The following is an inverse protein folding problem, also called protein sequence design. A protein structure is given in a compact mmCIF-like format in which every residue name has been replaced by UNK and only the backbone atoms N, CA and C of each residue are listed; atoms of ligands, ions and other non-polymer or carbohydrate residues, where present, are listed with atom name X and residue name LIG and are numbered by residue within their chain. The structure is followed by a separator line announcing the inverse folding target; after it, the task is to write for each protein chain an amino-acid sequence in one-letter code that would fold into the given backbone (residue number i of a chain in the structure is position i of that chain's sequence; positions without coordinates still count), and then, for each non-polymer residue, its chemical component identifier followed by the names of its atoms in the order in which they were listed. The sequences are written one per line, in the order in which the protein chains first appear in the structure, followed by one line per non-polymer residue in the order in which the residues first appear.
data_IF_794197947639
#
_entry.id   IF_794197947639
#
_cell.length_a   1.000
_cell.length_b   1.000
_cell.length_c   1.000
_cell.angle_alpha   90.00
_cell.angle_beta   90.00
_cell.angle_gamma   90.00
#
_symmetry.space_group_name_H-M   'P 1'
#
loop_
_entity.id
_entity.type
_entity.pdbx_description
1 polymer ?
#
# COMPACT_ATOMS: atom_id res chain seq x y z
N UNK A 1 -9.95 17.04 -3.07
CA UNK A 1 -9.76 15.58 -3.55
C UNK A 1 -8.53 15.65 -3.21
N UNK A 2 -7.30 16.90 -3.42
CA UNK A 2 -6.08 16.68 -2.78
C UNK A 2 -5.69 17.21 -0.94
N UNK A 3 -6.84 17.75 -0.78
CA UNK A 3 -6.46 18.10 0.92
C UNK A 3 -6.94 16.85 1.36
N UNK A 4 -7.61 15.77 0.88
CA UNK A 4 -8.34 14.29 1.35
C UNK A 4 -6.89 13.59 1.43
N UNK A 5 -6.17 13.93 0.63
CA UNK A 5 -4.79 12.89 0.10
C UNK A 5 -4.32 13.39 0.93
N UNK A 6 -3.72 14.60 0.99
CA UNK A 6 -2.55 15.38 2.05
C UNK A 6 -2.82 14.68 3.16
N UNK A 7 -4.55 14.94 3.54
CA UNK A 7 -4.69 14.51 5.47
C UNK A 7 -4.36 12.81 5.34
N UNK A 8 -4.19 12.05 4.08
CA UNK A 8 -4.41 10.91 4.20
C UNK A 8 -2.36 10.07 4.21
N UNK A 9 -2.14 11.15 3.82
CA UNK A 9 -0.65 10.57 3.88
C UNK A 9 0.18 11.53 4.63
N UNK A 10 -0.15 12.74 5.23
CA UNK A 10 0.76 13.30 6.14
C UNK A 10 0.27 12.48 7.88
N UNK A 11 -0.40 11.48 7.97
CA UNK A 11 0.12 10.56 9.41
C UNK A 11 1.46 9.61 8.97
N UNK A 12 1.37 9.55 7.27
CA UNK A 12 2.25 8.54 7.63
C UNK A 12 3.67 8.85 7.53
N UNK A 13 4.16 10.61 7.22
CA UNK A 13 5.08 10.97 7.16
C UNK A 13 5.30 11.08 8.66
N UNK A 14 4.65 11.97 9.54
CA UNK A 14 4.45 12.42 11.06
C UNK A 14 4.81 10.70 11.74
N UNK A 15 4.18 10.10 11.88
CA UNK A 15 4.37 8.65 12.56
C UNK A 15 4.94 7.69 12.16
N UNK A 16 5.84 7.52 10.78
CA UNK A 16 6.50 6.50 10.25
C UNK A 16 7.45 5.76 11.01
N UNK A 17 8.22 6.75 11.85
CA UNK A 17 9.17 6.25 12.76
C UNK A 17 8.78 5.64 14.12
N UNK A 18 7.47 6.07 14.77
CA UNK A 18 7.40 5.06 15.55
C UNK A 18 6.14 3.96 15.04
N UNK A 19 6.03 4.02 14.47
CA UNK A 19 4.88 3.04 13.61
C UNK A 19 5.82 1.82 13.52
N UNK A 20 7.21 2.22 12.97
CA UNK A 20 8.17 1.12 12.49
C UNK A 20 8.43 0.65 14.40
N UNK A 21 9.17 1.34 15.21
CA UNK A 21 8.78 0.92 16.63
C UNK A 21 8.05 0.31 17.22
N UNK A 22 6.30 0.50 16.80
CA UNK A 22 5.41 -0.29 17.39
C UNK A 22 5.60 -1.77 16.68
N UNK A 23 5.16 -1.53 15.42
CA UNK A 23 5.66 -3.35 14.88
C UNK A 23 6.79 -3.93 15.29
N UNK A 24 7.62 -3.04 15.49
CA UNK A 24 8.95 -4.29 16.04
C UNK A 24 8.62 -4.74 18.00
N UNK A 25 7.47 -3.97 18.70
CA UNK A 25 6.89 -4.40 19.60
C UNK A 25 5.70 -5.54 20.15
N UNK A 26 4.95 -5.61 19.06
CA UNK A 26 3.84 -5.61 19.28
C UNK A 26 3.45 -6.98 17.90
N UNK A 27 3.17 -8.25 18.38
CA UNK A 27 3.47 -9.82 17.94
C UNK A 27 2.58 -9.21 16.24
N UNK A 28 2.95 -9.22 15.42
CA UNK A 28 2.61 -9.25 13.90
C UNK A 28 1.27 -9.06 13.75
N UNK A 29 1.27 -10.52 13.42
CA UNK A 29 -0.64 -10.96 13.71
C UNK A 29 -1.21 -10.12 14.38
N UNK A 30 -0.88 -9.92 15.76
CA UNK A 30 -2.09 -9.22 16.26
C UNK A 30 -2.51 -7.63 15.96
N UNK A 31 -0.91 -7.00 15.85
CA UNK A 31 -1.03 -5.32 14.94
C UNK A 31 -1.62 -5.27 14.12
N UNK A 32 -1.33 -6.22 12.95
CA UNK A 32 -2.41 -6.44 11.73
C UNK A 32 -3.77 -6.81 11.57
N UNK A 33 -4.27 -7.82 12.82
CA UNK A 33 -6.02 -7.46 13.27
C UNK A 33 -6.47 -6.45 13.62
N UNK A 34 -5.67 -5.56 14.59
CA UNK A 34 -5.97 -4.30 15.08
C UNK A 34 -6.31 -3.55 13.79
N UNK A 35 -5.12 -2.86 12.73
CA UNK A 35 -5.48 -2.13 11.71
C UNK A 35 -6.21 -2.63 10.64
N UNK A 36 -6.52 -3.92 10.62
CA UNK A 36 -7.41 -4.06 9.45
C UNK A 36 -8.99 -4.16 10.29
N UNK A 37 -9.52 -4.47 11.25
CA UNK A 37 -10.15 -4.00 12.16
C UNK A 37 -10.22 -2.10 11.90
N UNK A 38 -9.70 -1.77 12.30
CA UNK A 38 -9.49 -0.25 12.03
C UNK A 38 -9.53 0.27 10.89
N UNK A 39 -9.41 -0.18 9.51
CA UNK A 39 -9.57 0.12 7.99
C UNK A 39 -10.85 -0.26 7.88
N UNK A 40 -11.77 -1.47 8.00
CA UNK A 40 -12.75 -1.99 8.15
C UNK A 40 -14.04 -1.13 8.34
N UNK A 41 -13.87 -0.47 10.27
CA UNK A 41 -14.04 0.13 11.26
C UNK A 41 -14.84 1.75 10.30
N UNK A 42 -13.37 2.44 9.49
CA UNK A 42 -13.39 3.71 8.73
C UNK A 42 -14.04 3.93 7.55
N UNK A 43 -13.96 2.61 6.21
CA UNK A 43 -14.86 1.87 5.64
C UNK A 43 -16.29 1.95 5.98
N UNK A 44 -16.75 0.84 7.04
CA UNK A 44 -18.19 0.87 7.87
C UNK A 44 -18.63 2.60 7.91
N UNK A 45 -17.80 3.31 8.40
CA UNK A 45 -18.37 4.84 8.71
C UNK A 45 -18.43 5.87 7.77
N UNK A 46 -17.73 5.46 6.57
CA UNK A 46 -18.07 6.05 5.23
C UNK A 46 -19.19 5.67 4.61
N UNK A 47 -19.28 4.16 4.31
CA UNK A 47 -20.59 3.86 4.04
C UNK A 47 -21.58 4.58 4.90
N UNK A 48 -21.90 3.96 5.75
CA UNK A 48 -23.08 4.66 6.54
C UNK A 48 -23.21 6.35 6.26
N UNK A 49 -22.14 7.22 6.62
CA UNK A 49 -22.40 9.10 6.07
C UNK A 49 -22.71 8.66 5.22
N UNK A 50 -22.35 8.17 3.90
CA UNK A 50 -22.51 8.32 2.85
C UNK A 50 -24.15 8.11 2.02
N UNK A 51 -24.94 6.69 3.13
CA UNK A 51 -26.12 6.43 2.35
C UNK A 51 -27.06 7.23 3.22
N UNK A 52 -26.90 7.58 4.46
CA UNK A 52 -27.79 9.03 5.73
C UNK A 52 -27.75 10.04 4.80
N UNK A 53 -26.82 10.09 3.85
CA UNK A 53 -26.74 12.02 3.20
C UNK A 53 -26.04 12.71 4.30
N UNK A 54 -25.84 12.26 5.13
CA UNK A 54 -25.26 13.21 6.47
C UNK A 54 -24.03 13.70 6.18
N UNK A 55 -23.14 13.08 5.22
CA UNK A 55 -21.86 13.69 4.62
C UNK A 55 -21.18 14.97 4.63
N UNK A 56 -20.72 15.39 5.21
CA UNK A 56 -20.21 17.02 5.02
C UNK A 56 -18.83 16.66 5.02
N UNK A 57 -17.79 17.33 4.27
CA UNK A 57 -16.60 17.53 3.79
C UNK A 57 -15.60 17.52 5.53
N UNK A 58 -15.88 17.44 6.59
CA UNK A 58 -15.15 17.33 7.73
C UNK A 58 -14.66 16.09 8.08
N UNK A 59 -15.97 15.24 8.02
CA UNK A 59 -16.49 13.75 7.89
C UNK A 59 -14.99 13.25 7.10
N UNK A 60 -15.05 13.77 5.96
CA UNK A 60 -14.03 12.85 5.19
C UNK A 60 -12.60 13.10 5.33
N UNK A 61 -12.48 14.33 6.12
CA UNK A 61 -10.88 14.90 6.47
C UNK A 61 -10.36 13.88 7.80
N UNK A 62 -11.42 13.95 8.56
CA UNK A 62 -11.29 13.04 9.50
C UNK A 62 -11.28 11.86 9.29
N UNK A 63 -11.66 10.86 8.52
CA UNK A 63 -11.89 9.56 8.35
C UNK A 63 -10.08 9.30 7.36
N UNK A 64 -10.16 10.31 6.89
CA UNK A 64 -9.18 10.25 5.69
C UNK A 64 -7.40 10.44 7.06
N UNK A 65 -7.48 10.76 7.54
CA UNK A 65 -6.35 10.97 8.49
C UNK A 65 -6.52 9.76 9.65
N UNK A 66 -7.63 9.53 10.58
CA UNK A 66 -7.54 7.95 10.63
C UNK A 66 -7.29 7.33 10.20
N UNK A 67 -7.61 6.88 8.54
CA UNK A 67 -7.09 6.11 7.74
C UNK A 67 -5.53 6.24 7.26
N UNK A 68 -4.99 6.91 6.89
CA UNK A 68 -3.31 7.45 7.06
C UNK A 68 -2.99 7.41 8.49
N UNK A 69 -3.23 7.54 9.95
CA UNK A 69 -2.85 7.04 11.02
C UNK A 69 -2.58 5.46 11.08
N UNK A 70 -3.66 5.00 10.55
CA UNK A 70 -3.84 3.05 10.55
C UNK A 70 -2.73 2.69 9.58
N UNK A 71 -2.75 3.15 8.14
CA UNK A 71 -1.88 2.45 7.43
C UNK A 71 -0.61 2.56 7.51
N UNK A 72 -0.13 3.67 8.19
CA UNK A 72 1.23 4.36 8.59
C UNK A 72 1.83 2.80 10.22
N UNK A 73 1.04 2.46 10.62
CA UNK A 73 1.22 0.98 11.23
C UNK A 73 1.53 0.12 10.33
N UNK A 74 0.30 -0.21 9.75
CA UNK A 74 -0.48 -1.34 8.52
C UNK A 74 0.93 -1.80 7.97
N UNK A 75 1.17 -1.11 6.63
CA UNK A 75 2.52 -1.37 5.78
C UNK A 75 3.70 -1.56 6.43
N UNK A 76 4.13 -1.30 7.59
CA UNK A 76 5.57 -1.91 8.69
C UNK A 76 5.29 -3.39 8.75
N UNK A 77 4.13 -3.34 9.71
CA UNK A 77 3.50 -4.25 10.50
C UNK A 77 3.41 -5.61 9.32
N UNK A 78 3.15 -5.53 8.51
CA UNK A 78 2.53 -6.49 7.20
C UNK A 78 3.76 -6.56 6.43
N UNK A 79 4.82 -6.01 6.43
CA UNK A 79 5.74 -6.02 5.46
C UNK A 79 7.09 -7.07 6.64
N UNK A 80 7.09 -6.93 7.80
CA UNK A 80 7.69 -7.70 8.66
C UNK A 80 7.05 -9.37 9.09
N UNK A 81 5.21 -9.09 9.24
CA UNK A 81 4.59 -10.48 9.46
C UNK A 81 4.95 -11.47 7.92
N UNK A 82 5.12 -10.71 6.93
CA UNK A 82 5.64 -11.79 5.43
C UNK A 82 6.63 -12.67 6.09
N UNK A 83 8.07 -12.05 7.09
CA UNK A 83 9.15 -12.52 7.76
C UNK A 83 8.57 -14.02 8.71
N UNK A 84 7.34 -13.65 9.30
CA UNK A 84 7.34 -14.61 10.42
C UNK A 84 5.83 -16.03 9.89
N UNK A 85 5.86 -15.68 8.41
CA UNK A 85 5.37 -16.68 7.91
C UNK A 85 5.52 -17.31 7.57
N UNK A 86 7.30 -17.36 6.56
CA UNK A 86 8.24 -18.59 5.85
C UNK A 86 9.48 -18.79 6.55
N UNK A 87 10.25 -19.86 6.11
CA UNK A 87 11.32 -19.83 6.38
C UNK A 87 12.47 -19.12 6.24
N UNK A 88 13.69 -19.04 6.13
CA UNK A 88 14.58 -17.71 5.95
C UNK A 88 14.91 -18.11 4.18
N UNK A 89 14.45 -19.42 4.08
CA UNK A 89 15.47 -19.81 3.07
C UNK A 89 14.38 -19.65 1.83
N UNK A 90 12.94 -19.12 2.26
CA UNK A 90 11.99 -19.11 0.81
C UNK A 90 11.32 -17.48 1.45
N UNK A 91 11.81 -16.41 2.13
CA UNK A 91 12.36 -15.21 2.07
C UNK A 91 11.69 -14.73 0.93
N UNK A 92 12.79 -14.69 -0.07
CA UNK A 92 12.78 -14.09 -1.70
C UNK A 92 11.36 -14.10 -1.97
N UNK A 93 11.07 -15.45 -2.33
CA UNK A 93 9.99 -15.79 -2.71
C UNK A 93 8.63 -15.31 -1.99
N UNK A 94 8.65 -15.42 -0.93
CA UNK A 94 7.14 -14.53 0.00
C UNK A 94 7.19 -13.25 -0.31
N UNK A 95 8.33 -12.81 -0.28
CA UNK A 95 8.34 -11.47 -0.89
C UNK A 95 7.95 -11.01 -2.02
N UNK A 96 8.39 -11.76 -3.29
CA UNK A 96 7.74 -11.40 -4.41
C UNK A 96 6.75 -11.99 -4.67
N UNK A 97 6.08 -12.87 -4.18
CA UNK A 97 4.56 -13.56 -4.20
C UNK A 97 3.54 -12.50 -3.83
N UNK A 98 4.08 -11.74 -2.43
CA UNK A 98 3.37 -10.35 -1.76
C UNK A 98 3.52 -9.27 -2.55
N UNK A 99 4.80 -9.12 -3.66
CA UNK A 99 4.47 -7.88 -4.21
C UNK A 99 3.58 -8.10 -4.96
N UNK A 100 4.06 -9.51 -6.27
CA UNK A 100 2.61 -9.38 -6.88
C UNK A 100 1.45 -9.33 -6.89
N UNK A 101 1.02 -10.13 -5.27
CA UNK A 101 -0.44 -9.86 -4.79
C UNK A 101 -0.90 -8.40 -4.52
N UNK A 102 0.12 -7.35 -4.12
CA UNK A 102 -0.20 -6.16 -4.05
C UNK A 102 -0.44 -5.28 -5.21
N UNK A 103 0.58 -5.59 -6.55
CA UNK A 103 0.29 -4.87 -7.42
C UNK A 103 -0.69 -5.42 -8.40
N UNK A 104 -0.77 -6.72 -8.29
CA UNK A 104 -2.47 -7.15 -8.93
C UNK A 104 -3.65 -6.53 -8.72
N UNK A 105 -3.50 -6.43 -7.04
CA UNK A 105 -4.80 -6.01 -6.46
C UNK A 105 -4.95 -4.32 -6.71
N UNK A 106 -3.98 -3.81 -6.47
CA UNK A 106 -3.88 -2.22 -6.90
C UNK A 106 -4.42 -2.08 -8.71
N UNK A 107 -3.91 -3.12 -9.42
CA UNK A 107 -4.22 -3.08 -10.51
C UNK A 107 -5.65 -3.24 -11.03
N UNK A 108 -6.20 -4.28 -10.04
CA UNK A 108 -7.72 -4.50 -10.36
C UNK A 108 -8.72 -3.79 -9.49
N UNK A 109 -8.28 -3.69 -8.32
CA UNK A 109 -8.92 -3.01 -7.27
C UNK A 109 -9.73 -1.61 -7.79
N UNK A 110 -9.27 -0.16 -8.21
CA UNK A 110 -9.90 0.50 -9.17
C UNK A 110 -10.63 0.14 -10.31
N UNK A 111 -10.46 -0.81 -10.57
CA UNK A 111 -11.21 -0.81 -12.09
C UNK A 111 -12.90 -1.70 -11.66
N UNK A 112 -12.46 -2.55 -10.51
CA UNK A 112 -13.57 -3.42 -9.78
C UNK A 112 -14.85 -2.24 -9.00
N UNK A 113 -13.72 -1.54 -8.20
CA UNK A 113 -14.24 -0.81 -7.35
C UNK A 113 -15.24 0.54 -8.54
N UNK A 114 -14.44 1.10 -9.59
CA UNK A 114 -15.19 2.03 -10.45
C UNK A 114 -16.83 1.03 -11.01
N UNK A 115 -16.80 -0.08 -11.46
CA UNK A 115 -18.06 -1.10 -11.95
C UNK A 115 -18.79 -1.08 -10.62
N UNK A 116 -18.50 -1.22 -9.37
CA UNK A 116 -19.20 -1.63 -8.34
C UNK A 116 -20.03 0.09 -8.04
N UNK A 117 -19.30 0.96 -7.81
CA UNK A 117 -19.71 2.11 -8.18
C UNK A 117 -20.81 2.76 -8.86
N UNK A 118 -20.87 2.42 -9.91
CA UNK A 118 -22.10 2.76 -11.02
C UNK A 118 -23.08 1.83 -10.80
N UNK A 119 -23.01 0.24 -10.35
CA UNK A 119 -24.13 -0.42 -10.41
C UNK A 119 -24.93 0.33 -9.08
N UNK A 120 -24.39 0.29 -7.68
CA UNK A 120 -24.90 -0.08 -6.28
C UNK A 120 -24.64 1.50 -5.96
N UNK A 121 -23.96 2.24 -6.28
CA UNK A 121 -23.25 3.71 -5.61
C UNK A 121 -22.61 3.68 -4.72
N UNK A 122 -21.98 4.62 -4.29
CA UNK A 122 -20.63 4.60 -3.16
C UNK A 122 -20.82 3.93 -1.94
N UNK A 123 -21.97 4.12 -1.61
CA UNK A 123 -22.08 3.81 -0.23
C UNK A 123 -22.37 2.55 0.06
N UNK A 124 -22.83 1.48 -0.65
CA UNK A 124 -22.79 -0.12 -0.76
C UNK A 124 -21.70 -0.41 -1.28
N UNK A 125 -20.70 0.42 -1.96
CA UNK A 125 -19.20 -0.53 -1.97
C UNK A 125 -18.44 -0.25 -0.62
N UNK A 126 -18.71 0.99 -0.18
CA UNK A 126 -17.77 1.40 1.43
C UNK A 126 -18.18 -0.42 2.20
N UNK A 127 -19.65 -0.68 2.47
CA UNK A 127 -20.21 -1.39 3.53
C UNK A 127 -19.47 -2.78 3.01
N UNK A 128 -19.31 -3.08 1.66
CA UNK A 128 -18.35 -4.34 1.27
C UNK A 128 -17.14 -3.98 1.19
N UNK A 129 -16.45 -3.18 1.19
CA UNK A 129 -15.37 -3.25 1.28
C UNK A 129 -14.94 -3.17 3.18
N UNK A 130 -15.97 -2.84 3.84
CA UNK A 130 -15.77 -3.24 5.44
C UNK A 130 -16.22 -4.60 6.07
N UNK A 131 -17.01 -5.12 5.11
CA UNK A 131 -17.07 -6.79 5.22
C UNK A 131 -15.92 -7.53 4.57
N UNK A 132 -15.14 -7.10 3.83
CA UNK A 132 -14.13 -7.68 3.03
C UNK A 132 -12.94 -7.65 3.98
N UNK A 133 -12.81 -6.29 4.68
CA UNK A 133 -11.86 -6.14 5.65
C UNK A 133 -11.46 -7.23 7.12
N UNK A 134 -12.97 -7.96 6.84
CA UNK A 134 -13.18 -9.19 8.18
C UNK A 134 -12.44 -10.46 7.82
N UNK A 135 -12.23 -10.93 6.51
CA UNK A 135 -11.68 -11.79 5.91
C UNK A 135 -9.98 -12.06 6.43
N UNK A 136 -9.50 -11.17 6.13
CA UNK A 136 -7.46 -11.00 6.40
C UNK A 136 -7.87 -10.52 8.45
N UNK A 137 -8.73 -10.46 9.02
CA UNK A 137 -9.38 -10.38 10.13
C UNK A 137 -9.11 -12.27 10.76
N UNK A 138 -10.30 -12.59 9.89
CA UNK A 138 -10.19 -13.99 10.53
C UNK A 138 -9.23 -14.58 10.16
N UNK A 139 -8.79 -14.26 8.76
CA UNK A 139 -8.00 -15.32 8.22
C UNK A 139 -6.57 -15.47 9.54
N UNK A 140 -5.87 -14.38 9.95
CA UNK A 140 -5.23 -14.08 11.02
C UNK A 140 -5.77 -14.40 12.18
N UNK A 141 -7.33 -15.21 12.42
CA UNK A 141 -7.45 -15.06 14.02
C UNK A 141 -7.34 -16.52 14.11
N UNK A 142 -7.79 -17.70 12.77
CA UNK A 142 -7.87 -18.64 12.69
C UNK A 142 -6.00 -19.63 12.43
N UNK A 143 -5.48 -18.28 12.50
CA UNK A 143 -3.84 -18.99 12.46
C UNK A 143 -3.16 -19.02 13.29
N UNK A 144 -2.66 -20.70 13.04
CA UNK A 144 -1.90 -20.92 14.75
C UNK A 144 -0.06 -19.78 14.88
N UNK A 145 -0.17 -19.62 16.50
CA UNK A 145 0.46 -19.00 16.43
C UNK A 145 1.99 -19.43 16.78
N UNK A 146 1.93 -21.26 17.26
CA UNK A 146 3.01 -22.16 17.02
C UNK A 146 3.66 -22.30 16.04
N UNK A 147 2.55 -22.16 14.94
CA UNK A 147 3.63 -22.58 13.76
C UNK A 147 4.16 -21.03 12.62
N UNK A 148 4.18 -19.83 13.60
CA UNK A 148 4.93 -18.60 12.99
C UNK A 148 6.43 -18.99 13.20
N UNK A 149 7.16 -18.33 12.58
CA UNK A 149 8.82 -18.37 12.48
C UNK A 149 9.14 -16.83 13.67
N UNK A 150 9.50 -17.33 14.65
CA UNK A 150 9.82 -15.85 15.71
C UNK A 150 10.93 -15.46 14.98
N UNK A 151 10.41 -14.51 14.99
CA UNK A 151 11.28 -13.08 13.98
C UNK A 151 12.07 -12.57 15.82
N UNK A 152 13.43 -12.86 15.42
CA UNK A 152 14.95 -12.09 16.26
C UNK A 152 14.16 -10.67 15.89
N UNK A 153 14.01 -10.03 17.63
CA UNK A 153 13.56 -9.02 17.16
C UNK A 153 15.48 -8.09 18.31
N UNK A 154 15.85 -7.62 17.15
CA UNK A 154 17.03 -7.07 17.41
C UNK A 154 16.92 -5.95 18.14
N UNK A 155 17.76 -6.03 18.92
CA UNK A 155 17.70 -4.37 19.90
C UNK A 155 17.37 -3.31 19.21
N UNK A 156 17.47 -2.71 19.63
CA UNK A 156 17.95 -1.26 18.95
C UNK A 156 18.75 -0.54 19.94
N UNK A 157 19.28 -0.62 19.75
CA UNK A 157 20.45 0.69 20.44
C UNK A 157 19.67 2.31 20.36
N UNK A 158 20.00 3.07 21.67
CA UNK A 158 19.92 4.25 21.47
C UNK A 158 20.76 5.20 20.32
N UNK A 159 20.49 5.28 19.52
CA UNK A 159 21.13 6.64 18.71
C UNK A 159 20.94 5.87 16.79
N UNK A 160 20.21 4.99 16.54
CA UNK A 160 20.46 4.36 15.44
C UNK A 160 19.85 5.58 14.29
N UNK A 161 18.54 5.77 14.35
CA UNK A 161 18.20 7.12 13.52
C UNK A 161 19.16 8.00 13.16
N UNK A 162 19.68 8.03 14.15
CA UNK A 162 20.86 9.41 13.37
C UNK A 162 22.34 8.75 13.18
N UNK A 163 22.44 7.40 13.62
CA UNK A 163 23.48 6.83 12.89
C UNK A 163 23.45 6.24 11.57
N UNK A 164 22.04 6.12 10.79
CA UNK A 164 21.31 5.78 9.37
C UNK A 164 21.33 6.98 9.01
N UNK A 165 21.48 8.18 9.53
CA UNK A 165 20.81 9.49 8.54
C UNK A 165 22.38 9.85 8.21
N UNK A 166 22.99 9.47 9.31
CA UNK A 166 24.48 9.93 8.89
C UNK A 166 25.00 9.00 7.90
N UNK A 167 24.77 7.67 8.27
CA UNK A 167 25.28 7.00 6.83
C UNK A 167 24.96 7.36 5.62
N UNK A 168 23.40 7.89 5.15
CA UNK A 168 22.97 7.91 4.33
C UNK A 168 23.87 9.47 3.78
N UNK A 169 24.04 10.19 4.73
CA UNK A 169 25.00 11.30 4.07
C UNK A 169 26.14 11.42 4.08
N UNK A 170 27.00 10.62 4.11
CA UNK A 170 28.28 9.62 4.06
C UNK A 170 28.55 9.30 2.86
N UNK A 171 27.41 8.71 2.32
CA UNK A 171 27.21 8.08 0.94
C UNK A 171 26.41 9.00 -0.30
N UNK A 172 27.14 8.79 -1.24
CA UNK A 172 26.62 10.19 -2.41
C UNK A 172 25.82 9.01 -3.07
N UNK A 173 25.98 8.02 -3.60
CA UNK A 173 25.37 6.94 -4.20
C UNK A 173 23.82 6.77 -3.85
N UNK A 174 23.88 6.18 -2.15
CA UNK A 174 22.52 6.13 -1.76
C UNK A 174 22.10 7.41 -1.73
N UNK A 175 22.21 8.46 -1.52
CA UNK A 175 21.45 9.28 -1.87
C UNK A 175 21.37 10.30 -3.26
N UNK A 176 21.89 9.60 -4.24
CA UNK A 176 21.37 9.69 -5.61
C UNK A 176 20.41 8.99 -6.20
N UNK A 177 20.48 7.57 -5.73
CA UNK A 177 19.30 6.58 -5.40
C UNK A 177 18.01 6.88 -4.77
N UNK A 178 18.17 7.48 -3.85
CA UNK A 178 17.00 7.94 -3.08
C UNK A 178 16.27 9.23 -3.45
N UNK A 179 17.22 10.31 -4.16
CA UNK A 179 16.64 11.53 -4.88
C UNK A 179 15.64 10.73 -5.97
N UNK A 180 16.74 10.10 -6.98
CA UNK A 180 16.25 9.43 -8.19
C UNK A 180 14.25 8.98 -7.53
N UNK A 181 14.42 7.84 -6.64
CA UNK A 181 13.09 7.19 -6.37
C UNK A 181 12.25 8.25 -6.02
N UNK A 182 12.86 9.54 -4.99
CA UNK A 182 12.00 11.00 -4.74
C UNK A 182 10.97 11.04 -6.22
N UNK A 183 11.62 11.61 -6.89
CA UNK A 183 11.51 12.18 -7.89
C UNK A 183 10.66 11.11 -9.17
N UNK A 184 11.07 9.96 -9.28
CA UNK A 184 9.80 9.22 -9.45
C UNK A 184 8.68 8.80 -9.42
N UNK A 185 8.67 8.70 -7.76
CA UNK A 185 7.54 8.70 -7.43
C UNK A 185 6.65 9.85 -7.08
N UNK A 186 7.23 10.93 -6.78
CA UNK A 186 6.57 12.33 -6.97
C UNK A 186 5.92 12.26 -8.11
N UNK A 187 6.67 12.20 -9.80
CA UNK A 187 5.85 12.51 -10.64
C UNK A 187 5.58 11.91 -11.26
N UNK A 188 5.67 10.07 -11.22
CA UNK A 188 5.24 9.21 -11.53
C UNK A 188 3.95 8.41 -11.09
N UNK A 189 3.99 8.56 -9.34
CA UNK A 189 3.02 8.18 -8.80
C UNK A 189 1.43 8.80 -8.88
N UNK A 190 1.78 10.18 -9.13
CA UNK A 190 0.32 10.70 -9.57
C UNK A 190 -0.67 10.92 -10.85
N UNK A 191 0.00 9.45 -11.09
CA UNK A 191 -1.04 9.16 -12.33
C UNK A 191 -2.18 9.45 -12.03
N UNK A 192 -2.45 7.88 -11.44
CA UNK A 192 -3.71 7.94 -10.59
C UNK A 192 -4.73 9.06 -10.37
N UNK A 193 -4.17 10.23 -9.63
CA UNK A 193 -5.21 11.30 -9.30
C UNK A 193 -5.49 12.04 -10.51
N UNK A 194 -4.19 12.61 -11.53
CA UNK A 194 -4.63 13.25 -12.33
C UNK A 194 -5.03 12.34 -13.47
N UNK A 195 -5.46 11.22 -13.58
CA UNK A 195 -6.43 10.57 -14.54
C UNK A 195 -7.74 10.25 -13.93
N UNK A 196 -7.98 10.52 -12.67
CA UNK A 196 -9.09 10.40 -11.97
C UNK A 196 -9.70 11.88 -12.21
N UNK A 197 -8.60 13.34 -12.03
CA UNK A 197 -8.52 14.56 -12.42
C UNK A 197 -9.79 14.72 -14.24
N UNK A 198 -8.75 14.37 -14.67
CA UNK A 198 -8.91 13.94 -16.09
C UNK A 198 -9.80 13.76 -16.46
N UNK A 199 -10.76 12.57 -16.08
CA UNK A 199 -11.91 11.90 -16.26
C UNK A 199 -13.39 12.74 -15.70
N UNK A 200 -13.03 13.54 -14.80
CA UNK A 200 -13.92 14.22 -14.43
C UNK A 200 -14.01 15.75 -14.88
N UNK A 201 -13.19 16.50 -14.76
CA UNK A 201 -12.99 17.82 -15.15
C UNK A 201 -12.74 18.01 -17.03
N UNK A 202 -12.08 16.78 -17.72
CA UNK A 202 -11.62 17.66 -18.87
C UNK A 202 -12.78 16.47 -19.93
N UNK A 203 -13.23 15.15 -19.52
CA UNK A 203 -14.00 14.37 -20.21
C UNK A 203 -15.86 14.48 -19.27
N UNK A 204 -15.45 14.69 -18.79
CA UNK A 204 -16.89 14.86 -17.90
C UNK A 204 -17.56 13.93 -17.69
N UNK A 205 -17.12 12.88 -17.71
CA UNK A 205 -17.67 11.26 -17.44
C UNK A 205 -17.42 11.47 -15.68
N UNK A 206 -18.61 9.86 -15.89
CA UNK A 206 -18.93 9.31 -14.05
C UNK A 206 -17.82 8.64 -14.05
N UNK A 207 -17.48 7.80 -12.47
CA UNK A 207 -16.52 7.15 -12.20
C UNK A 207 -16.59 6.10 -13.01
N UNK A 208 -17.18 5.08 -13.96
CA UNK A 208 -16.98 3.69 -15.01
C UNK A 208 -16.00 4.02 -16.22
N UNK A 209 -15.73 5.28 -16.57
CA UNK A 209 -14.79 5.99 -17.21
C UNK A 209 -13.44 5.85 -16.55
N UNK A 210 -12.97 6.57 -15.20
CA UNK A 210 -12.28 6.28 -14.45
C UNK A 210 -11.59 4.97 -14.26
N UNK A 211 -12.47 3.61 -14.25
CA UNK A 211 -12.67 2.25 -14.46
C UNK A 211 -11.78 1.72 -15.29
N UNK A 212 -12.25 2.13 -16.51
CA UNK A 212 -11.73 1.84 -18.06
C UNK A 212 -10.24 2.39 -17.97
N UNK A 213 -10.18 3.51 -18.17
CA UNK A 213 -8.42 3.84 -17.84
C UNK A 213 -8.07 2.99 -17.15
N UNK A 214 -7.89 3.00 -15.89
CA UNK A 214 -7.80 2.19 -15.02
C UNK A 214 -6.91 0.70 -15.66
N UNK A 215 -8.65 -0.07 -16.06
CA UNK A 215 -8.05 -0.94 -16.72
C UNK A 215 -6.91 -1.66 -17.64
N UNK A 216 -6.53 -0.08 -18.76
CA UNK A 216 -6.49 -0.62 -19.64
C UNK A 216 -4.65 0.22 -19.33
N UNK A 217 -4.46 1.01 -18.59
CA UNK A 217 -2.74 0.95 -17.21
C UNK A 217 -2.45 -0.41 -16.90
N UNK A 218 -3.68 -0.84 -16.35
CA UNK A 218 -3.67 -2.37 -15.74
C UNK A 218 -2.75 -3.46 -17.19
N UNK A 219 -3.25 -3.01 -18.30
CA UNK A 219 -2.93 -4.29 -19.33
C UNK A 219 -1.43 -3.68 -19.86
N UNK A 220 -1.33 -2.69 -20.04
CA UNK A 220 0.59 -1.73 -20.02
C UNK A 220 0.94 -2.19 -19.31
N UNK A 221 0.66 -2.22 -17.93
CA UNK A 221 1.68 -2.73 -16.97
C UNK A 221 1.77 -4.45 -16.96
N UNK A 222 0.92 -4.90 -17.32
CA UNK A 222 1.24 -6.59 -17.41
C UNK A 222 1.76 -6.81 -18.84
N UNK A 223 1.87 -6.44 -19.95
CA UNK A 223 2.32 -6.38 -21.03
C UNK A 223 3.85 -5.89 -21.01
N UNK A 224 4.17 -4.53 -20.16
CA UNK A 224 5.38 -4.33 -19.89
C UNK A 224 6.42 -4.98 -18.79
N UNK A 225 5.77 -5.73 -17.76
CA UNK A 225 6.16 -5.60 -17.11
C UNK A 225 7.03 -7.71 -17.48
N UNK A 226 5.86 -8.29 -18.29
CA UNK A 226 6.23 -9.53 -18.97
C UNK A 226 7.06 -9.75 -20.02
N UNK A 227 7.18 -8.14 -20.82
CA UNK A 227 8.53 -7.81 -21.64
C UNK A 227 9.49 -8.06 -21.12
N UNK A 228 9.27 -6.91 -20.03
CA UNK A 228 10.87 -6.66 -19.53
C UNK A 228 11.67 -8.02 -18.77
N UNK A 229 10.34 -8.88 -18.12
CA UNK A 229 10.81 -10.47 -17.70
C UNK A 229 11.38 -11.39 -18.53
N UNK A 230 11.31 -11.53 -19.85
CA UNK A 230 11.64 -11.88 -20.89
C UNK A 230 13.02 -11.08 -21.04
N UNK A 231 13.34 -9.96 -21.48
CA UNK A 231 14.39 -9.38 -21.64
C UNK A 231 15.62 -9.60 -20.64
N UNK A 232 15.43 -9.26 -19.24
CA UNK A 232 15.86 -10.11 -17.95
C UNK A 232 17.56 -10.75 -18.44
N UNK A 233 17.24 -12.03 -18.86
CA UNK A 233 17.84 -12.99 -18.65
C UNK A 233 19.31 -12.29 -20.03
N UNK A 234 18.73 -11.92 -21.09
CA UNK A 234 19.76 -11.20 -22.18
C UNK A 234 20.22 -10.02 -21.12
N UNK A 235 19.78 -9.30 -20.67
CA UNK A 235 20.80 -8.02 -19.63
C UNK A 235 21.52 -8.31 -19.58
N UNK A 236 21.83 -9.62 -17.79
CA UNK A 236 22.55 -10.36 -17.34
C UNK A 236 23.68 -10.70 -17.76
N UNK A 237 23.44 -11.33 -18.89
CA UNK A 237 24.39 -11.43 -20.14
C UNK A 237 25.19 -11.07 -20.79
N UNK A 238 24.94 -9.33 -20.99
CA UNK A 238 25.29 -8.48 -21.63
C UNK A 238 26.05 -7.34 -20.14
N UNK A 239 25.54 -7.67 -19.71
CA UNK A 239 26.77 -6.98 -18.29
C UNK A 239 27.89 -8.36 -18.23
N UNK A 240 27.40 -9.22 -18.04
CA UNK A 240 29.03 -10.41 -17.67
C UNK A 240 29.63 -10.30 -18.49
N UNK A 241 29.43 -10.40 -19.73
CA UNK A 241 30.36 -9.89 -21.18
C UNK A 241 31.25 -8.79 -21.10
N UNK A 242 30.86 -7.75 -20.40
CA UNK A 242 31.31 -6.37 -20.61
C UNK A 242 32.13 -6.07 -19.08
N UNK A 243 32.23 -6.91 -18.01
CA UNK A 243 33.49 -6.89 -17.06
C UNK A 243 34.53 -8.22 -17.56
N UNK A 244 34.13 -8.66 -18.44
CA UNK A 244 35.18 -10.50 -18.40
C UNK A 244 36.51 -9.71 -19.65
#
# INVERSE_FOLDING_TARGET
VGLVTALQFLPIILFSAWAGVLADRIPGRRLLQCTQLGVGLVSLIIGIVVLTGTGELWHQYILAFISGTISAVDTPARQAFVGELVPHEKMANAVALNATAFHTARLIGPASAGFFIDWWGIGPVFLIDAVMFMAPVIALALMRGDQLYPRTLVPRAPGQLRESVVYVQSRTDIRIILALIFVVSALGMNFQMTSALMATTVFGKAAGSFGILSTFMAVGSILGSTGAARRAPRLERASTTLVA
#
